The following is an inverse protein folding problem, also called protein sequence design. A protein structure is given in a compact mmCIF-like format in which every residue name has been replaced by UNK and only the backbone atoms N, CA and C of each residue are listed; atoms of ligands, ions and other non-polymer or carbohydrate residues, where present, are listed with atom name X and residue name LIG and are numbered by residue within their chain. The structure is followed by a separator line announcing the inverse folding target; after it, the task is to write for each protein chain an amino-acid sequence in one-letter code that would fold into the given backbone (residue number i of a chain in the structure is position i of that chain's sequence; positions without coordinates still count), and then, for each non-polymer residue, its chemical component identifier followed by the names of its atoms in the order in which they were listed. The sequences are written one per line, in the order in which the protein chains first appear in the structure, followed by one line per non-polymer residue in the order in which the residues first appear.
data_IF_653208170165
#
_entry.id   IF_653208170165
#
_cell.length_a   1.000
_cell.length_b   1.000
_cell.length_c   1.000
_cell.angle_alpha   90.00
_cell.angle_beta   90.00
_cell.angle_gamma   90.00
#
_symmetry.space_group_name_H-M   'P 1'
#
loop_
_entity.id
_entity.type
_entity.pdbx_description
1 polymer ?
#
# COMPACT_ATOMS: atom_id res chain seq x y z
N UNK A 1 5.96 -35.01 5.29
CA UNK A 1 4.91 -34.93 4.49
C UNK A 1 5.10 -33.51 4.25
N UNK A 2 5.66 -33.27 2.77
CA UNK A 2 6.01 -31.73 2.22
C UNK A 2 4.82 -30.90 2.43
N UNK A 3 4.57 -28.96 2.92
CA UNK A 3 3.63 -28.73 2.17
C UNK A 3 4.51 -27.44 2.05
N UNK A 4 5.50 -26.96 0.98
CA UNK A 4 5.95 -26.11 0.10
C UNK A 4 4.86 -25.56 -0.08
N UNK A 5 4.11 -24.68 0.55
CA UNK A 5 3.17 -23.86 0.29
C UNK A 5 4.14 -22.69 -0.80
N UNK A 6 4.77 -22.83 -1.75
CA UNK A 6 5.30 -21.56 -2.47
C UNK A 6 4.20 -20.96 -3.27
N UNK A 7 3.21 -20.04 -2.32
CA UNK A 7 2.43 -19.04 -2.70
C UNK A 7 2.94 -18.24 -3.99
N UNK A 8 3.47 -18.35 -4.77
CA UNK A 8 3.68 -17.69 -6.06
C UNK A 8 2.25 -16.97 -6.66
N UNK A 9 1.36 -16.69 -5.19
CA UNK A 9 -0.05 -15.50 -5.67
C UNK A 9 0.74 -14.80 -6.57
N UNK A 10 0.48 -14.69 -8.08
CA UNK A 10 0.66 -13.61 -8.78
C UNK A 10 -0.10 -12.22 -8.56
N UNK A 11 0.00 -11.82 -7.20
CA UNK A 11 -1.25 -11.14 -6.84
C UNK A 11 -1.47 -10.06 -8.04
N UNK A 12 -3.07 -10.39 -8.51
CA UNK A 12 -2.92 -9.09 -9.66
C UNK A 12 -3.59 -7.82 -8.93
N UNK A 13 -3.05 -6.54 -9.45
CA UNK A 13 -3.15 -5.92 -8.54
C UNK A 13 -4.33 -5.31 -8.25
N UNK A 14 -4.78 -4.78 -6.54
CA UNK A 14 -6.17 -4.57 -6.34
C UNK A 14 -5.76 -3.04 -6.68
N UNK A 15 -6.96 -2.46 -7.38
CA UNK A 15 -7.29 -0.82 -7.41
C UNK A 15 -8.14 -0.59 -6.87
N UNK A 16 -7.85 0.08 -5.38
CA UNK A 16 -8.44 0.45 -4.50
C UNK A 16 -8.25 2.38 -4.02
N UNK A 17 -9.23 2.66 -4.38
CA UNK A 17 -9.76 4.42 -3.67
C UNK A 17 -8.42 4.37 -2.67
N UNK A 18 -8.28 6.01 -2.60
CA UNK A 18 -7.36 6.24 -1.34
C UNK A 18 -7.70 5.54 -0.08
N UNK A 19 -9.03 6.17 0.20
CA UNK A 19 -9.44 5.84 2.08
C UNK A 19 -9.03 4.54 2.00
N UNK A 20 -9.69 3.33 1.18
CA UNK A 20 -9.89 2.32 1.48
C UNK A 20 -8.33 1.42 1.14
N UNK A 21 -7.43 1.97 0.19
CA UNK A 21 -6.22 1.47 0.60
C UNK A 21 -5.59 1.90 1.70
N UNK A 22 -5.74 3.19 2.63
CA UNK A 22 -5.14 3.18 3.67
C UNK A 22 -5.43 2.35 4.86
N UNK A 23 -6.94 1.55 4.81
CA UNK A 23 -7.53 1.01 5.69
C UNK A 23 -6.92 -0.26 5.28
N UNK A 24 -6.43 -0.96 4.17
CA UNK A 24 -6.66 -2.29 3.95
C UNK A 24 -4.39 -2.35 4.07
N UNK A 25 -3.77 -0.95 3.97
CA UNK A 25 -2.41 -1.13 4.24
C UNK A 25 -1.97 -1.00 6.00
N UNK A 26 -2.72 0.09 6.33
CA UNK A 26 -3.03 -0.01 7.99
C UNK A 26 -4.47 -0.31 8.85
N UNK A 27 -4.45 -1.60 8.87
CA UNK A 27 -5.66 -2.32 9.79
C UNK A 27 -5.88 -2.39 10.95
N UNK A 28 -4.84 -1.83 11.92
CA UNK A 28 -4.82 -0.91 13.58
C UNK A 28 -5.76 0.66 12.42
N UNK A 29 -6.65 0.69 13.52
CA UNK A 29 -7.51 2.23 13.77
C UNK A 29 -6.35 2.79 14.27
N UNK A 30 -6.10 2.89 15.85
CA UNK A 30 -5.21 3.74 16.21
C UNK A 30 -4.04 3.94 15.64
N UNK A 31 -3.00 3.27 15.20
CA UNK A 31 -1.86 3.26 14.61
C UNK A 31 -1.61 3.87 13.35
N UNK A 32 -3.18 4.21 12.46
CA UNK A 32 -2.77 4.51 11.07
C UNK A 32 -2.68 5.91 10.77
N UNK A 33 -2.29 6.08 9.88
CA UNK A 33 -2.20 7.50 9.75
C UNK A 33 -3.46 7.67 9.17
N UNK A 34 -3.52 9.42 9.39
CA UNK A 34 -4.63 10.19 9.31
C UNK A 34 -4.55 10.82 7.84
N UNK A 35 -5.65 11.35 6.83
CA UNK A 35 -5.49 10.70 5.68
C UNK A 35 -4.67 12.15 4.83
N UNK A 36 -4.40 13.15 6.00
CA UNK A 36 -3.64 13.95 5.40
C UNK A 36 -2.39 13.97 5.31
N UNK A 37 -1.51 13.05 6.02
CA UNK A 37 -0.15 12.32 6.52
C UNK A 37 0.15 11.60 5.16
N UNK A 38 -1.02 10.97 4.80
CA UNK A 38 -0.95 10.03 3.70
C UNK A 38 -0.71 10.86 2.37
N UNK A 39 -1.66 11.41 2.41
CA UNK A 39 -1.72 12.27 1.08
C UNK A 39 -0.49 13.18 0.99
N UNK A 40 -0.10 13.39 1.92
CA UNK A 40 1.73 14.53 2.15
C UNK A 40 2.45 13.64 1.51
N UNK A 41 2.29 11.91 1.82
CA UNK A 41 3.28 10.99 1.65
C UNK A 41 3.21 10.62 -0.29
N UNK A 42 1.76 10.34 -0.52
CA UNK A 42 1.72 10.59 -2.40
C UNK A 42 2.56 11.61 -2.67
N UNK A 43 2.01 13.18 -2.66
CA UNK A 43 2.48 14.11 -2.85
C UNK A 43 3.98 14.31 -2.99
N UNK A 44 4.46 13.67 -2.46
CA UNK A 44 6.32 13.60 -2.22
C UNK A 44 6.94 11.95 -3.02
N UNK A 45 5.98 11.34 -2.93
CA UNK A 45 6.14 10.37 -4.37
C UNK A 45 6.75 9.04 -3.66
N UNK A 46 6.40 9.05 -2.67
CA UNK A 46 6.50 8.06 -1.60
C UNK A 46 5.91 6.36 -1.96
N UNK A 47 4.84 6.81 -2.52
CA UNK A 47 3.73 5.83 -2.61
C UNK A 47 3.13 5.70 -4.37
N UNK A 48 3.67 4.54 -4.79
CA UNK A 48 3.29 4.34 -6.02
C UNK A 48 1.69 4.38 -6.05
N UNK A 49 1.07 5.24 -7.20
CA UNK A 49 -0.64 5.02 -7.42
C UNK A 49 -0.64 5.39 -8.83
N UNK A 50 -2.16 4.85 -9.62
CA UNK A 50 -2.22 4.71 -11.30
C UNK A 50 -3.65 5.76 -10.89
N UNK A 51 -3.15 7.10 -12.17
CA UNK A 51 -4.35 7.78 -12.70
C UNK A 51 -4.89 7.06 -13.40
N UNK A 52 -6.55 7.51 -13.59
CA UNK A 52 -7.41 7.37 -14.18
C UNK A 52 -8.40 8.56 -14.29
N UNK A 53 -8.33 9.09 -15.18
CA UNK A 53 -8.86 10.25 -15.50
C UNK A 53 -8.30 11.42 -14.55
N UNK A 54 -9.40 11.76 -13.64
CA UNK A 54 -9.15 12.35 -12.57
C UNK A 54 -9.34 11.61 -10.93
N UNK A 55 -9.59 10.68 -10.92
CA UNK A 55 -9.13 9.11 -10.64
C UNK A 55 -8.34 8.50 -10.05
N UNK A 56 -7.72 8.79 -8.43
CA UNK A 56 -6.57 8.19 -8.05
C UNK A 56 -6.83 6.83 -7.23
N UNK A 57 -6.08 5.62 -8.06
CA UNK A 57 -5.94 4.62 -7.31
C UNK A 57 -4.63 3.52 -6.67
N UNK A 58 -5.03 2.84 -5.80
CA UNK A 58 -3.62 2.42 -5.64
C UNK A 58 -4.03 1.05 -4.66
N UNK A 59 -2.63 0.09 -5.43
CA UNK A 59 -2.71 -1.07 -4.34
C UNK A 59 -2.10 -1.40 -3.33
N UNK A 60 -2.46 -1.74 -2.27
CA UNK A 60 -2.38 -1.86 -1.48
C UNK A 60 -0.90 -2.94 -0.81
N UNK A 61 -0.74 -3.29 -1.56
CA UNK A 61 0.84 -4.38 -1.65
C UNK A 61 1.86 -3.89 -2.37
N UNK A 62 1.44 -3.24 -3.05
CA UNK A 62 2.49 -2.28 -3.97
C UNK A 62 3.12 -0.92 -2.77
N UNK A 63 1.92 -0.33 -2.27
CA UNK A 63 1.78 0.51 -1.19
C UNK A 63 2.58 0.30 0.27
N UNK A 64 2.20 -1.14 0.53
CA UNK A 64 3.37 -2.09 1.52
C UNK A 64 4.55 -1.43 1.55
N UNK A 65 4.64 -2.25 0.12
CA UNK A 65 6.01 -2.54 -0.17
C UNK A 65 7.37 -1.46 -0.48
N UNK A 66 6.52 0.08 -0.81
CA UNK A 66 6.73 0.95 -0.94
C UNK A 66 7.33 1.82 0.67
N UNK A 67 6.40 1.41 1.64
CA UNK A 67 6.99 2.15 2.86
C UNK A 67 7.56 1.16 3.72
N UNK A 68 7.72 -0.22 3.48
CA UNK A 68 9.08 -0.74 4.15
C UNK A 68 10.07 -0.63 3.81
N UNK A 69 10.18 0.13 2.30
CA UNK A 69 11.52 0.31 1.44
C UNK A 69 11.83 1.57 1.81
N UNK A 70 11.34 2.44 2.30
CA UNK A 70 11.06 3.68 2.69
C UNK A 70 11.61 4.37 4.31
N UNK A 71 10.75 3.61 4.78
CA UNK A 71 11.14 3.85 6.31
C UNK A 71 11.10 2.51 7.42
N UNK A 72 11.30 1.36 6.59
CA UNK A 72 11.76 0.11 7.49
C UNK A 72 13.37 0.29 7.43
N UNK A 73 13.72 0.16 8.62
CA UNK A 73 15.18 -0.39 8.99
C UNK A 73 15.89 -1.23 8.47
N UNK A 74 17.13 -0.74 7.96
CA UNK A 74 17.85 -1.92 6.98
C UNK A 74 18.76 -2.15 8.45
N UNK A 75 17.87 -3.38 9.18
CA UNK A 75 18.69 -4.14 9.98
C UNK A 75 19.45 -5.30 9.63
#
# INVERSE_FOLDING_TARGET
MNNDQNYNQSHEPVLLGINACIEAVFPDKEGRPCRRTFDEWRSRGFIPQITVGRRVFLDPQAVRKALIKRFGSNA
#
